data_IF_683412691669
#
_entry.id   IF_683412691669
#
_cell.length_a   1.000
_cell.length_b   1.000
_cell.length_c   1.000
_cell.angle_alpha   90.00
_cell.angle_beta   90.00
_cell.angle_gamma   90.00
#
_symmetry.space_group_name_H-M   'P 1'
#
loop_
_entity.id
_entity.type
_entity.pdbx_description
1 polymer ?
#
# COMPACT_ATOMS: atom_id res chain seq x y z
N UNK A 1 12.37 -23.26 -3.45
CA UNK A 1 11.37 -23.41 -2.69
C UNK A 1 9.79 -22.54 -3.40
N UNK A 2 8.64 -22.74 -3.48
CA UNK A 2 8.04 -21.87 -3.61
C UNK A 2 7.48 -20.88 -2.72
N UNK A 3 7.40 -19.60 -3.07
CA UNK A 3 6.76 -18.29 -2.06
C UNK A 3 5.36 -18.90 -1.26
N UNK A 4 5.47 -18.39 -0.47
CA UNK A 4 4.25 -18.44 0.16
C UNK A 4 3.09 -17.27 -0.63
N UNK A 5 1.89 -18.36 -0.59
CA UNK A 5 0.79 -17.41 -0.88
C UNK A 5 0.54 -16.07 -0.17
N UNK A 6 0.28 -15.30 -1.17
CA UNK A 6 0.34 -13.83 -0.53
C UNK A 6 -1.19 -13.40 -0.52
N UNK A 7 -1.95 -13.17 0.98
CA UNK A 7 -2.97 -12.67 0.76
C UNK A 7 -3.03 -11.34 1.65
N UNK A 8 -4.16 -10.70 1.26
CA UNK A 8 -4.66 -9.59 1.55
C UNK A 8 -5.08 -9.31 2.73
N UNK A 9 -4.50 -8.53 3.82
CA UNK A 9 -5.11 -8.47 5.14
C UNK A 9 -6.46 -7.92 5.76
N UNK A 10 -7.57 -8.33 4.83
CA UNK A 10 -8.68 -7.23 5.19
C UNK A 10 -9.38 -6.89 6.26
N UNK A 11 -8.35 -7.64 7.49
CA UNK A 11 -9.12 -7.57 8.99
C UNK A 11 -8.30 -6.61 9.83
N UNK A 12 -7.37 -6.02 8.75
CA UNK A 12 -6.16 -4.79 9.51
C UNK A 12 -6.91 -3.70 9.33
N UNK A 13 -6.95 -2.98 10.70
CA UNK A 13 -7.24 -1.75 10.60
C UNK A 13 -6.13 -0.80 10.02
N UNK A 14 -6.62 0.44 9.06
CA UNK A 14 -5.06 1.50 9.15
C UNK A 14 -5.61 2.61 9.92
N UNK A 15 -5.10 3.10 10.78
CA UNK A 15 -5.09 4.76 11.17
C UNK A 15 -3.62 5.07 11.61
N UNK A 16 -3.13 6.27 11.56
CA UNK A 16 -2.26 7.00 11.96
C UNK A 16 -2.16 8.59 11.97
N UNK A 17 -1.89 9.04 13.07
CA UNK A 17 -1.35 10.46 12.94
C UNK A 17 -0.10 11.56 12.51
N UNK A 18 1.01 10.41 12.16
CA UNK A 18 2.39 10.77 12.07
C UNK A 18 3.22 10.37 10.85
N UNK A 19 4.03 10.99 10.84
CA UNK A 19 5.13 9.73 9.62
C UNK A 19 5.35 8.25 10.03
N UNK A 20 5.81 8.36 11.69
CA UNK A 20 6.48 7.09 12.13
C UNK A 20 5.16 5.86 12.39
N UNK A 21 3.90 6.33 12.94
CA UNK A 21 2.80 5.60 12.91
C UNK A 21 2.50 5.36 11.23
N UNK A 22 2.14 6.47 10.30
CA UNK A 22 2.42 5.18 8.75
C UNK A 22 3.26 4.62 8.79
N UNK A 23 4.43 4.75 8.97
CA UNK A 23 5.73 3.62 8.71
C UNK A 23 5.48 2.27 9.21
N UNK A 24 4.90 2.23 10.25
CA UNK A 24 4.82 1.14 10.96
C UNK A 24 3.81 0.18 10.42
N UNK A 25 2.66 0.91 9.72
CA UNK A 25 1.45 0.18 9.29
C UNK A 25 1.72 -0.39 8.10
N UNK A 26 2.52 0.40 7.23
CA UNK A 26 2.89 -0.03 5.69
C UNK A 26 3.95 -1.56 6.16
N UNK A 27 5.02 -1.01 7.06
CA UNK A 27 6.13 -2.55 7.61
C UNK A 27 5.01 -3.70 7.86
N UNK A 28 3.82 -3.63 8.50
CA UNK A 28 2.97 -4.09 9.26
C UNK A 28 2.34 -5.06 7.61
N UNK A 29 1.75 -4.27 6.96
CA UNK A 29 0.68 -4.07 5.63
C UNK A 29 1.33 -5.29 4.70
N UNK A 30 2.49 -4.82 4.50
CA UNK A 30 3.42 -5.43 3.55
C UNK A 30 4.41 -6.68 4.02
N UNK A 31 4.33 -6.44 5.15
CA UNK A 31 4.89 -7.89 6.20
C UNK A 31 6.47 -7.15 6.03
N UNK A 32 7.36 -6.55 5.90
CA UNK A 32 8.70 -6.02 5.41
C UNK A 32 9.28 -6.56 7.42
N UNK A 33 10.12 -7.18 7.02
CA UNK A 33 11.10 -8.15 7.97
C UNK A 33 12.04 -6.74 7.58
N UNK A 34 12.35 -6.33 9.50
CA UNK A 34 13.51 -5.27 9.49
C UNK A 34 14.60 -6.57 8.65
N UNK A 35 15.65 -5.96 8.10
CA UNK A 35 16.59 -6.73 8.54
C UNK A 35 17.82 -5.93 9.07
N UNK A 36 17.96 -6.41 10.80
CA UNK A 36 18.67 -5.94 11.56
C UNK A 36 19.96 -6.34 11.27
N UNK A 37 20.99 -6.50 10.26
CA UNK A 37 21.61 -6.64 9.69
C UNK A 37 22.67 -5.22 9.49
N UNK A 38 23.52 -5.01 10.35
CA UNK A 38 24.67 -4.53 10.71
C UNK A 38 24.52 -2.97 10.80
N UNK A 39 24.09 -2.47 11.99
CA UNK A 39 24.75 -0.96 12.09
C UNK A 39 25.33 -1.47 13.78
N UNK A 40 25.58 -2.51 14.29
CA UNK A 40 26.59 -2.74 15.04
C UNK A 40 28.07 -2.41 14.85
N UNK A 41 27.87 -1.45 14.81
CA UNK A 41 29.59 -0.57 14.39
C UNK A 41 29.57 1.02 14.05
N UNK A 42 29.94 1.83 15.61
CA UNK A 42 30.40 2.90 15.61
C UNK A 42 29.56 4.08 15.49
N UNK A 43 29.38 4.75 16.10
CA UNK A 43 28.96 6.35 15.61
C UNK A 43 27.60 6.53 14.91
N UNK A 44 26.34 6.47 15.84
CA UNK A 44 24.96 7.31 15.24
C UNK A 44 24.08 7.54 16.41
N UNK A 45 24.69 8.52 17.35
CA UNK A 45 24.07 9.34 18.38
C UNK A 45 23.05 10.70 17.69
N UNK A 46 22.81 10.43 16.31
CA UNK A 46 22.48 11.41 15.22
C UNK A 46 21.65 11.05 13.93
N UNK A 47 21.39 9.87 13.85
CA UNK A 47 20.76 9.48 12.74
C UNK A 47 18.94 9.77 13.80
N UNK A 48 18.30 10.16 12.85
CA UNK A 48 16.64 10.60 12.97
C UNK A 48 16.10 9.10 12.60
N UNK A 49 14.97 8.82 13.41
CA UNK A 49 14.00 7.63 12.71
C UNK A 49 13.25 7.29 12.04
N UNK A 50 13.40 8.30 11.28
CA UNK A 50 12.95 8.40 9.78
C UNK A 50 13.92 8.03 8.44
N UNK A 51 14.83 9.04 8.80
CA UNK A 51 15.96 8.67 8.05
C UNK A 51 16.29 6.45 8.21
N UNK A 52 16.54 6.39 9.66
CA UNK A 52 16.63 4.94 9.95
C UNK A 52 15.67 3.96 8.98
N UNK A 53 14.51 4.91 9.48
CA UNK A 53 13.39 4.01 8.66
C UNK A 53 13.55 3.58 7.10
N UNK A 54 13.67 4.76 6.42
CA UNK A 54 13.86 4.51 4.68
C UNK A 54 15.26 3.65 4.34
N UNK A 55 16.59 3.96 5.40
CA UNK A 55 17.59 2.71 5.30
C UNK A 55 17.51 1.57 5.33
N UNK A 56 16.40 1.21 6.53
CA UNK A 56 16.25 -0.29 6.36
C UNK A 56 14.48 -0.49 5.87
N UNK A 57 14.16 0.24 4.28
CA UNK A 57 13.51 -0.63 3.75
C UNK A 57 13.43 -1.86 3.30
N UNK A 58 12.98 -2.59 3.77
CA UNK A 58 12.55 -3.91 2.94
C UNK A 58 11.83 -4.10 1.43
N UNK A 59 12.21 -3.67 0.69
CA UNK A 59 12.25 -4.02 -0.79
C UNK A 59 11.61 -5.81 -1.28
N UNK A 60 12.90 -6.57 -0.51
CA UNK A 60 11.95 -7.58 -0.85
C UNK A 60 11.04 -8.27 -0.55
N UNK A 61 10.65 -7.68 0.44
CA UNK A 61 9.21 -7.99 1.28
C UNK A 61 8.02 -6.83 0.37
N UNK A 62 8.40 -6.19 0.18
CA UNK A 62 8.00 -4.94 -0.12
C UNK A 62 7.47 -5.08 -2.07
N UNK A 63 8.22 -5.13 -2.97
CA UNK A 63 8.03 -5.76 -3.96
C UNK A 63 7.60 -6.55 -4.28
N UNK A 64 7.19 -7.39 -3.74
CA UNK A 64 6.44 -9.17 -3.97
C UNK A 64 5.21 -8.53 -3.52
N UNK A 65 4.42 -7.44 -2.85
CA UNK A 65 3.59 -7.51 -1.78
C UNK A 65 2.81 -6.26 -3.08
N UNK A 66 3.76 -5.38 -3.63
CA UNK A 66 2.99 -4.31 -4.64
C UNK A 66 2.59 -5.15 -5.81
N UNK A 67 3.47 -5.96 -6.66
CA UNK A 67 3.21 -7.31 -7.29
C UNK A 67 2.12 -7.74 -7.46
N UNK A 68 1.68 -8.29 -6.27
CA UNK A 68 0.71 -9.19 -5.77
C UNK A 68 -0.59 -8.31 -6.15
N UNK A 69 -0.83 -7.05 -5.24
CA UNK A 69 -1.92 -5.90 -5.77
C UNK A 69 -1.88 -5.42 -6.97
N UNK A 70 -0.69 -4.82 -7.56
CA UNK A 70 -1.26 -5.02 -9.10
C UNK A 70 -1.75 -6.56 -9.99
N UNK A 71 -1.44 -7.25 -9.92
CA UNK A 71 -1.69 -8.14 -10.46
C UNK A 71 -3.40 -8.75 -10.20
N UNK A 72 -3.41 -8.62 -9.01
CA UNK A 72 -4.73 -8.89 -8.36
C UNK A 72 -5.79 -7.93 -9.19
N UNK A 73 -5.41 -7.33 -9.30
CA UNK A 73 -6.80 -5.79 -9.99
C UNK A 73 -6.12 -4.80 -10.91
N UNK A 74 -5.15 -5.40 -12.04
CA UNK A 74 -4.74 -4.34 -12.98
C UNK A 74 -5.83 -4.95 -14.29
N UNK A 75 -6.80 -5.68 -14.10
CA UNK A 75 -7.73 -5.79 -14.83
C UNK A 75 -8.84 -5.46 -14.75
N UNK A 76 -9.20 -4.63 -13.23
CA UNK A 76 -10.72 -4.38 -13.38
C UNK A 76 -10.52 -2.81 -13.29
N UNK A 77 -11.32 -2.03 -14.14
CA UNK A 77 -11.44 -0.65 -14.54
C UNK A 77 -10.97 -0.18 -13.52
N UNK A 78 -12.21 -0.09 -11.64
CA UNK A 78 -11.93 0.92 -10.91
C UNK A 78 -10.46 1.04 -10.76
N UNK A 79 -9.86 0.04 -10.42
CA UNK A 79 -7.90 0.16 -9.77
C UNK A 79 -7.69 0.68 -11.27
N UNK A 80 -7.71 0.34 -12.46
CA UNK A 80 -6.98 1.24 -13.75
C UNK A 80 -7.27 2.40 -13.57
N UNK A 81 -8.72 3.28 -13.44
CA UNK A 81 -8.81 4.90 -13.11
C UNK A 81 -8.13 4.90 -11.94
N UNK A 82 -7.66 4.40 -10.94
CA UNK A 82 -7.29 5.09 -9.58
C UNK A 82 -5.97 5.24 -10.15
N UNK A 83 -4.90 4.12 -10.43
CA UNK A 83 -3.86 3.70 -11.03
C UNK A 83 -3.24 5.61 -12.31
N UNK A 84 -4.01 5.75 -13.22
CA UNK A 84 -3.88 6.46 -13.60
C UNK A 84 -4.23 7.85 -13.43
N UNK A 85 -5.19 7.86 -12.72
CA UNK A 85 -5.35 9.17 -11.73
C UNK A 85 -4.24 10.09 -10.69
N UNK A 86 -3.61 8.68 -10.02
CA UNK A 86 -2.45 8.98 -9.12
C UNK A 86 -1.43 8.95 -9.41
N UNK A 87 -1.14 7.98 -10.44
CA UNK A 87 0.28 8.41 -11.31
C UNK A 87 0.00 10.22 -12.01
N UNK A 88 -1.04 10.32 -12.11
CA UNK A 88 -1.01 11.72 -13.00
C UNK A 88 -0.11 13.03 -12.15
N UNK A 89 -0.30 12.80 -10.77
CA UNK A 89 0.10 13.30 -9.76
C UNK A 89 1.76 13.89 -10.22
N UNK A 90 2.48 12.78 -10.63
CA UNK A 90 3.67 13.20 -11.03
C UNK A 90 3.95 13.19 -12.55
N UNK A 91 3.14 13.75 -13.46
CA UNK A 91 2.92 13.92 -14.81
C UNK A 91 3.18 12.33 -15.40
N UNK A 92 2.77 11.08 -15.44
CA UNK A 92 2.84 10.09 -15.70
C UNK A 92 1.67 9.22 -15.77
N UNK A 93 1.93 8.42 -16.83
CA UNK A 93 0.60 7.01 -16.91
C UNK A 93 0.90 5.61 -16.36
N UNK A 94 1.94 5.36 -15.74
CA UNK A 94 2.86 4.35 -15.08
C UNK A 94 2.00 3.81 -13.94
N UNK A 95 1.01 2.82 -14.05
CA UNK A 95 0.19 1.97 -13.29
C UNK A 95 1.07 2.07 -11.59
N UNK A 96 2.69 1.46 -12.25
CA UNK A 96 3.23 1.30 -10.60
C UNK A 96 3.40 2.70 -9.80
N UNK A 97 3.69 3.70 -10.77
CA UNK A 97 3.46 5.03 -9.72
C UNK A 97 2.67 5.14 -9.39
N UNK A 98 1.46 5.37 -10.28
CA UNK A 98 -0.06 5.44 -9.51
C UNK A 98 -0.47 4.16 -8.22
N UNK A 99 -0.13 3.39 -8.02
CA UNK A 99 -0.07 2.19 -6.95
C UNK A 99 0.94 2.60 -5.79
N UNK A 100 2.14 3.49 -6.17
CA UNK A 100 3.14 3.72 -5.31
C UNK A 100 2.48 5.14 -4.70
N UNK A 101 1.46 5.97 -5.23
CA UNK A 101 0.99 6.74 -4.61
C UNK A 101 -0.15 7.02 -3.86
N UNK A 102 -0.63 5.70 -4.06
CA UNK A 102 -1.96 5.27 -3.69
C UNK A 102 -1.67 4.24 -2.09
N UNK A 103 -0.83 4.03 -2.32
CA UNK A 103 0.19 3.51 -0.80
C UNK A 103 0.34 4.51 -0.30
N UNK A 104 0.83 5.89 -0.14
CA UNK A 104 1.39 6.99 0.29
C UNK A 104 0.45 7.07 1.45
N UNK A 105 0.67 8.31 2.66
CA UNK A 105 0.51 9.07 4.11
C UNK A 105 -1.02 9.51 3.34
N UNK A 106 -1.30 10.17 1.97
CA UNK A 106 -2.70 11.03 2.08
C UNK A 106 -3.58 10.06 1.47
N UNK A 107 -2.80 9.01 0.67
CA UNK A 107 -4.43 7.75 0.26
C UNK A 107 -4.08 6.27 0.78
N UNK A 108 -3.58 6.04 1.29
CA UNK A 108 -3.07 4.77 2.36
C UNK A 108 -4.47 4.16 2.77
N UNK A 109 -5.13 4.98 4.01
CA UNK A 109 -6.83 4.50 4.39
C UNK A 109 -7.66 4.91 4.19
N UNK A 110 -7.96 5.58 2.94
CA UNK A 110 -8.80 5.36 1.70
C UNK A 110 -8.63 3.97 1.00
N UNK A 111 -7.81 3.69 0.23
CA UNK A 111 -6.99 2.67 -0.82
C UNK A 111 -7.14 1.80 -0.05
N UNK A 112 -6.95 1.40 1.26
CA UNK A 112 -6.66 0.21 1.93
C UNK A 112 -8.56 -0.29 2.10
N UNK A 113 -9.44 0.60 2.33
CA UNK A 113 -10.56 0.31 2.62
C UNK A 113 -11.10 -0.52 0.96
N UNK A 114 -10.90 0.18 -0.27
CA UNK A 114 -11.07 -0.58 -1.38
C UNK A 114 -10.52 -1.35 -1.93
N UNK A 115 -9.67 -1.55 -1.26
CA UNK A 115 -8.51 -3.50 -1.40
C UNK A 115 -9.47 -3.93 -0.53
N UNK A 116 -9.72 -4.03 0.72
CA UNK A 116 -10.61 -4.76 1.58
C UNK A 116 -11.94 -5.01 1.34
N UNK A 117 -12.53 -3.95 0.31
CA UNK A 117 -14.23 -4.71 -0.55
C UNK A 117 -13.51 -5.58 -1.44
N UNK A 118 -13.08 -5.00 -2.40
CA UNK A 118 -12.22 -5.93 -3.36
C UNK A 118 -12.09 -7.49 -3.07
N UNK A 119 -11.48 -7.62 -2.42
CA UNK A 119 -10.61 -8.67 -1.36
C UNK A 119 -11.37 -9.61 -0.67
N UNK A 120 -12.59 -9.38 -0.21
CA UNK A 120 -13.50 -9.71 0.52
C UNK A 120 -14.90 -10.29 -0.01
N UNK A 121 -14.83 -9.43 -2.12
CA UNK A 121 -15.81 -9.92 -2.27
C UNK A 121 -15.07 -11.32 -3.64
N UNK A 122 -14.07 -11.24 -4.14
CA UNK A 122 -13.60 -12.18 -4.55
C UNK A 122 -12.82 -13.31 -3.29
N UNK A 123 -13.46 -13.45 -2.71
CA UNK A 123 -13.19 -14.34 -1.49
C UNK A 123 -14.63 -15.19 -0.90
N UNK A 124 -15.78 -14.47 -1.82
CA UNK A 124 -17.07 -14.66 -1.58
C UNK A 124 -17.90 -14.76 -0.62
N UNK A 125 -17.05 -13.53 0.46
CA UNK A 125 -17.73 -12.87 1.52
C UNK A 125 -18.27 -11.63 1.66
N UNK A 126 -18.19 -10.89 -0.02
CA UNK A 126 -18.91 -9.50 -0.25
C UNK A 126 -19.85 -9.92 -0.78
N UNK A 127 -20.98 -8.78 -1.01
CA UNK A 127 -21.97 -8.90 -2.24
C UNK A 127 -21.27 -8.37 -3.62
N UNK A 128 -21.06 -7.40 -4.00
CA UNK A 128 -20.72 -6.60 -5.40
C UNK A 128 -19.16 -5.57 -4.93
N UNK A 129 -18.47 -6.05 -5.75
CA UNK A 129 -17.95 -4.89 -6.16
C UNK A 129 -17.53 -3.94 -7.17
N UNK A 130 -18.21 -2.29 -7.37
CA UNK A 130 -18.74 -1.62 -8.18
C UNK A 130 -18.47 -0.37 -7.78
N UNK A 131 -18.63 0.52 -8.87
CA UNK A 131 -18.46 2.01 -8.26
C UNK A 131 -19.17 2.66 -7.18
N UNK A 132 -20.45 1.93 -6.87
CA UNK A 132 -21.38 2.77 -5.51
C UNK A 132 -20.69 2.98 -4.19
N UNK A 133 -20.20 1.72 -4.13
CA UNK A 133 -19.46 1.23 -3.02
C UNK A 133 -18.68 3.00 -2.12
N UNK A 134 -19.04 2.76 -1.09
CA UNK A 134 -18.26 4.01 -0.03
C UNK A 134 -16.83 4.57 -0.04
N UNK A 135 -16.33 3.28 -0.33
CA UNK A 135 -14.61 3.13 -0.55
C UNK A 135 -14.19 3.35 -1.93
N UNK A 136 -14.63 3.34 -2.65
CA UNK A 136 -14.28 3.35 -4.12
C UNK A 136 -14.74 5.26 -4.27
N UNK A 137 -16.12 5.48 -3.92
CA UNK A 137 -16.45 7.04 -3.98
C UNK A 137 -15.77 7.84 -3.06
N UNK A 138 -14.96 7.77 -2.03
CA UNK A 138 -14.23 8.13 -1.31
C UNK A 138 -12.98 8.52 -1.69
N UNK A 139 -12.30 7.34 -2.01
CA UNK A 139 -11.17 7.49 -2.48
C UNK A 139 -11.31 8.29 -3.97
N UNK A 140 -12.19 8.25 -4.98
CA UNK A 140 -12.52 8.58 -6.46
C UNK A 140 -12.39 10.39 -6.03
N UNK A 141 -13.37 10.81 -4.77
CA UNK A 141 -13.66 12.26 -4.36
C UNK A 141 -11.95 12.38 -3.63
N UNK A 142 -11.06 11.77 -3.27
CA UNK A 142 -9.85 12.19 -2.61
C UNK A 142 -8.73 12.42 -3.93
N UNK A 143 -8.76 11.74 -4.90
CA UNK A 143 -7.85 11.66 -6.20
C UNK A 143 -8.54 13.13 -7.18
N UNK A 144 -9.55 13.76 -6.89
CA UNK A 144 -10.00 14.76 -7.58
C UNK A 144 -9.65 16.04 -6.92
N UNK A 145 -9.08 16.07 -5.81
CA UNK A 145 -8.76 17.47 -4.85
C UNK A 145 -7.21 18.25 -5.14
#
# INVERSE_FOLDING_TARGET
MSKPPIFYPTNMKISYKNDIEYRKVIRNLFKMTCNVLSMTGEDHEEIDEITQDEWNYDSESATPFMDFIYDSTREIPIFQEFYKKSAGFMLSEEAGIGLAILFSYDYLESFHHVLCDYFTYIDGKGSVFDDQLPSVIELRQKLTR
#
